data_IF_056130882658
#
_entry.id   IF_056130882658
#
_cell.length_a   1.000
_cell.length_b   1.000
_cell.length_c   1.000
_cell.angle_alpha   90.00
_cell.angle_beta   90.00
_cell.angle_gamma   90.00
#
_symmetry.space_group_name_H-M   'P 1'
#
loop_
_entity.id
_entity.type
_entity.pdbx_description
1 polymer ?
#
# COMPACT_ATOMS: atom_id res chain seq x y z
N UNK A 1 20.88 -2.03 -0.04
CA UNK A 1 19.67 -1.25 0.03
C UNK A 1 19.47 -0.94 -1.64
N UNK A 2 18.09 -1.41 -1.47
CA UNK A 2 17.69 -0.37 -3.23
C UNK A 2 16.52 -1.70 -3.80
N UNK A 3 16.77 -3.12 -2.96
CA UNK A 3 16.05 -3.82 -3.95
C UNK A 3 14.62 -4.11 -3.14
N UNK A 4 14.67 -3.88 -1.55
CA UNK A 4 12.58 -4.53 -1.18
C UNK A 4 12.29 -2.81 -1.63
N UNK A 5 12.09 -1.64 -1.21
CA UNK A 5 11.06 -0.87 -2.12
C UNK A 5 10.51 -1.02 -3.42
N UNK A 6 11.30 -1.63 -4.51
CA UNK A 6 10.44 -1.83 -5.58
C UNK A 6 9.52 -2.96 -5.32
N UNK A 7 10.14 -4.03 -4.69
CA UNK A 7 9.34 -5.55 -5.03
C UNK A 7 8.03 -4.99 -3.78
N UNK A 8 7.59 -3.96 -3.29
CA UNK A 8 6.86 -3.76 -2.49
C UNK A 8 5.67 -3.17 -3.22
N UNK A 9 6.49 -2.33 -4.36
CA UNK A 9 5.78 -1.45 -5.47
C UNK A 9 5.28 -2.66 -6.68
N UNK A 10 6.04 -3.45 -6.94
CA UNK A 10 5.36 -4.73 -7.66
C UNK A 10 4.25 -5.31 -7.08
N UNK A 11 4.31 -6.00 -5.49
CA UNK A 11 3.63 -6.85 -4.89
C UNK A 11 2.11 -5.78 -5.06
N UNK A 12 2.19 -4.31 -4.87
CA UNK A 12 1.03 -3.56 -4.70
C UNK A 12 0.22 -3.37 -5.71
N UNK A 13 0.90 -3.23 -6.91
CA UNK A 13 0.47 -3.32 -8.01
C UNK A 13 0.03 -4.29 -8.82
N UNK A 14 0.22 -5.64 -8.38
CA UNK A 14 0.01 -7.37 -8.48
C UNK A 14 -1.32 -7.27 -8.01
N UNK A 15 -1.73 -6.62 -6.98
CA UNK A 15 -2.82 -6.75 -5.89
C UNK A 15 -3.65 -5.90 -6.49
N UNK A 16 -3.62 -4.59 -6.65
CA UNK A 16 -4.30 -3.67 -7.49
C UNK A 16 -4.92 -4.27 -8.71
N UNK A 17 -4.17 -5.12 -9.78
CA UNK A 17 -4.64 -5.78 -10.83
C UNK A 17 -5.08 -6.99 -10.74
N UNK A 18 -4.90 -7.55 -9.74
CA UNK A 18 -5.87 -8.61 -9.36
C UNK A 18 -7.38 -8.45 -9.16
N UNK A 19 -7.41 -7.17 -8.41
CA UNK A 19 -8.67 -6.82 -7.52
C UNK A 19 -9.31 -6.10 -8.83
N UNK A 20 -8.76 -5.61 -9.79
CA UNK A 20 -9.75 -4.66 -10.87
C UNK A 20 -10.62 -5.57 -11.45
N UNK A 21 -10.52 -6.97 -11.77
CA UNK A 21 -12.51 -7.68 -11.96
C UNK A 21 -13.34 -7.26 -11.23
N UNK A 22 -13.40 -7.39 -9.53
CA UNK A 22 -14.12 -7.01 -8.56
C UNK A 22 -14.54 -6.11 -7.81
N UNK A 23 -13.58 -4.52 -8.34
CA UNK A 23 -13.99 -3.92 -7.85
C UNK A 23 -13.63 -2.73 -8.52
N UNK A 24 -13.89 -0.85 -8.34
CA UNK A 24 -13.22 -0.22 -9.21
C UNK A 24 -12.06 0.05 -9.16
N UNK A 25 -10.93 0.74 -9.91
CA UNK A 25 -9.41 0.75 -9.80
C UNK A 25 -9.02 2.17 -8.93
N UNK A 26 -9.86 2.52 -8.32
CA UNK A 26 -9.53 3.44 -6.54
C UNK A 26 -9.69 2.35 -5.45
N UNK A 27 -10.55 1.68 -5.64
CA UNK A 27 -10.66 0.88 -4.30
C UNK A 27 -9.56 -0.28 -4.48
N UNK A 28 -9.16 -0.66 -5.47
CA UNK A 28 -8.54 -1.85 -5.99
C UNK A 28 -6.92 -1.21 -5.34
N UNK A 29 -6.75 0.59 -5.62
CA UNK A 29 -5.26 0.79 -5.37
C UNK A 29 -5.32 0.82 -3.87
N UNK A 30 -6.29 0.81 -2.80
CA UNK A 30 -6.58 1.41 -1.37
C UNK A 30 -6.40 0.22 -0.50
N UNK A 31 -6.62 -0.92 -0.77
CA UNK A 31 -6.34 -2.21 -0.70
C UNK A 31 -4.66 -2.58 -0.53
N UNK A 32 -4.09 -2.64 -1.14
CA UNK A 32 -2.77 -2.98 -1.04
C UNK A 32 -1.70 -1.97 -0.11
N UNK A 33 -2.34 -0.40 0.16
CA UNK A 33 -1.60 0.42 0.44
C UNK A 33 -2.43 0.36 2.14
N UNK A 34 -3.53 -0.77 2.54
CA UNK A 34 -3.64 -0.93 4.42
C UNK A 34 -3.07 -1.96 4.25
N UNK A 35 -2.92 -2.94 3.28
CA UNK A 35 -1.79 -4.26 3.76
C UNK A 35 -0.53 -3.74 3.84
N UNK A 36 0.11 -2.76 3.50
CA UNK A 36 1.78 -2.39 2.99
C UNK A 36 1.79 -1.70 4.61
N UNK A 37 1.06 -0.90 5.10
CA UNK A 37 1.09 0.35 6.30
C UNK A 37 0.77 -0.85 7.01
N UNK A 38 -0.08 -2.00 7.27
CA UNK A 38 -0.53 -2.60 8.59
C UNK A 38 0.89 -3.65 8.92
N UNK A 39 1.52 -3.95 7.88
CA UNK A 39 2.65 -4.79 7.78
C UNK A 39 3.92 -3.77 8.93
N UNK A 40 4.09 -2.75 8.44
CA UNK A 40 4.91 -1.76 8.56
C UNK A 40 4.64 -1.44 10.11
N UNK A 41 3.33 -1.21 10.46
CA UNK A 41 3.14 -0.95 12.37
C UNK A 41 3.28 -2.28 12.87
N UNK A 42 3.35 -3.16 11.99
CA UNK A 42 3.44 -4.60 12.96
C UNK A 42 5.01 -5.05 13.25
N UNK A 43 5.85 -4.47 12.36
CA UNK A 43 6.86 -4.42 12.27
C UNK A 43 7.57 -3.62 12.98
N UNK A 44 6.96 -2.31 13.43
CA UNK A 44 7.03 -1.21 14.32
C UNK A 44 7.05 -2.09 16.24
N UNK A 45 5.99 -2.31 15.86
CA UNK A 45 5.61 -2.66 17.35
C UNK A 45 6.51 -3.85 17.97
N UNK A 46 6.95 -5.13 16.91
CA UNK A 46 8.17 -5.95 16.93
C UNK A 46 8.84 -5.67 17.62
N UNK A 47 9.72 -4.07 16.94
CA UNK A 47 11.19 -3.78 16.87
C UNK A 47 11.05 -3.15 18.50
N UNK A 48 10.36 -2.56 18.54
CA UNK A 48 10.22 -1.94 19.90
C UNK A 48 9.56 -2.99 21.53
N UNK A 49 8.70 -4.04 20.71
CA UNK A 49 8.30 -5.17 21.58
C UNK A 49 10.03 -5.77 22.22
N UNK A 50 11.01 -5.76 21.24
CA UNK A 50 12.29 -6.56 21.00
C UNK A 50 13.45 -5.72 22.26
N UNK A 51 13.28 -4.88 21.71
CA UNK A 51 14.13 -3.31 22.38
C UNK A 51 13.72 -3.24 24.13
N UNK A 52 12.14 -3.55 24.88
CA UNK A 52 11.56 -3.58 25.66
C UNK A 52 11.95 -5.22 26.32
N UNK A 53 12.93 -6.09 25.94
CA UNK A 53 13.30 -7.41 26.21
C UNK A 53 11.91 -8.20 26.30
N UNK A 54 11.00 -8.41 25.14
CA UNK A 54 10.36 -8.74 24.70
C UNK A 54 10.97 -10.13 24.65
N UNK A 55 10.40 -10.93 24.81
CA UNK A 55 10.60 -12.79 24.10
C UNK A 55 9.77 -13.13 23.68
N UNK A 56 9.64 -14.16 22.62
CA UNK A 56 8.43 -14.91 21.81
C UNK A 56 7.35 -15.86 22.88
N UNK A 57 6.07 -15.87 22.97
CA UNK A 57 5.47 -16.22 23.88
C UNK A 57 5.04 -15.01 25.22
N UNK A 58 5.46 -13.83 25.88
CA UNK A 58 4.58 -13.07 26.46
C UNK A 58 4.15 -12.08 25.68
N UNK A 59 3.17 -11.56 26.32
CA UNK A 59 2.37 -10.07 25.89
C UNK A 59 3.63 -9.00 25.32
N UNK A 60 2.95 -8.59 24.04
CA UNK A 60 3.62 -7.72 23.43
C UNK A 60 3.79 -6.32 24.43
N UNK A 61 4.41 -5.83 25.27
CA UNK A 61 4.76 -4.59 25.82
C UNK A 61 4.66 -3.45 25.52
N UNK A 62 4.03 -3.30 24.51
CA UNK A 62 3.40 -2.05 23.06
C UNK A 62 1.85 -1.84 23.26
N UNK A 63 1.60 -0.83 23.39
CA UNK A 63 0.33 0.19 23.25
C UNK A 63 0.02 -0.17 22.21
N UNK A 64 -1.22 -0.57 21.54
CA UNK A 64 -2.14 -0.33 20.71
C UNK A 64 -2.10 0.47 19.81
N UNK A 65 -1.65 1.91 20.21
CA UNK A 65 -1.27 3.06 18.69
C UNK A 65 0.48 3.17 19.18
N UNK A 66 1.21 2.08 19.47
CA UNK A 66 2.77 2.95 19.73
C UNK A 66 3.10 2.93 18.33
N UNK A 67 3.19 1.70 17.85
CA UNK A 67 3.61 1.06 16.40
C UNK A 67 3.55 2.22 15.58
N UNK A 68 2.20 3.01 15.44
CA UNK A 68 1.88 4.29 14.60
C UNK A 68 2.57 5.24 14.69
N UNK A 69 2.66 5.75 16.17
CA UNK A 69 3.13 6.99 16.55
C UNK A 69 4.57 6.98 16.94
N UNK A 70 5.37 5.71 16.85
CA UNK A 70 7.10 5.93 17.41
C UNK A 70 7.71 4.65 16.31
N UNK A 71 8.82 5.29 16.22
CA UNK A 71 9.74 4.91 15.35
C UNK A 71 9.61 4.43 14.24
N UNK A 72 8.95 5.52 13.17
CA UNK A 72 8.93 5.32 11.53
C UNK A 72 10.18 6.26 11.57
N UNK A 73 10.73 5.13 10.16
CA UNK A 73 11.90 5.37 9.72
C UNK A 73 11.71 5.81 8.32
N UNK A 74 12.33 6.59 7.81
CA UNK A 74 12.21 7.29 6.34
C UNK A 74 12.02 6.41 5.54
N UNK A 75 12.83 5.33 5.53
CA UNK A 75 13.17 3.93 4.30
C UNK A 75 11.38 3.27 4.77
N UNK A 76 10.63 3.08 5.97
CA UNK A 76 9.38 2.78 5.91
C UNK A 76 8.55 3.62 5.60
N UNK A 77 8.25 4.97 5.36
CA UNK A 77 7.81 6.09 4.97
C UNK A 77 7.47 5.87 3.16
N UNK A 78 8.76 5.42 3.06
CA UNK A 78 9.06 5.63 1.78
C UNK A 78 8.38 4.18 1.10
N UNK A 79 8.68 3.04 2.02
CA UNK A 79 7.72 1.65 1.32
C UNK A 79 6.32 1.44 1.41
N UNK A 80 5.49 2.76 2.11
CA UNK A 80 4.05 3.01 2.16
C UNK A 80 3.79 3.86 0.68
N UNK A 81 4.93 5.09 1.00
CA UNK A 81 4.52 6.14 -0.37
C UNK A 81 4.71 5.68 -1.59
N UNK A 82 5.82 4.86 -1.92
CA UNK A 82 6.06 4.74 -3.37
C UNK A 82 5.10 3.58 -3.85
N UNK A 83 4.28 2.46 -3.24
CA UNK A 83 3.28 1.85 -3.67
C UNK A 83 1.99 2.36 -3.69
N UNK A 84 2.07 3.56 -2.97
CA UNK A 84 0.63 4.28 -2.82
C UNK A 84 0.49 5.47 -3.94
N UNK A 85 2.15 5.67 -4.51
CA UNK A 85 1.92 6.80 -5.73
C UNK A 85 1.43 6.04 -6.96
N UNK A 86 2.25 4.89 -7.17
CA UNK A 86 2.68 3.58 -8.32
C UNK A 86 0.58 3.46 -8.24
N UNK A 87 0.45 3.13 -7.13
CA UNK A 87 -1.26 2.89 -7.39
C UNK A 87 -2.61 3.39 -7.86
N UNK A 88 -2.20 4.55 -7.19
CA UNK A 88 -2.98 6.17 -7.47
C UNK A 88 -2.99 6.44 -8.90
N UNK A 89 -1.49 6.32 -9.71
CA UNK A 89 -1.13 6.53 -10.48
C UNK A 89 -1.64 5.33 -11.70
N UNK A 90 -1.65 4.24 -10.94
CA UNK A 90 -2.23 3.43 -12.07
C UNK A 90 -3.90 3.37 -12.17
N UNK A 91 -4.65 4.08 -10.64
CA UNK A 91 -6.05 3.93 -10.89
C UNK A 91 -6.25 5.53 -11.94
N UNK A 92 -5.50 6.32 -11.49
CA UNK A 92 -5.79 7.28 -12.51
C UNK A 92 -5.42 7.28 -14.34
N UNK A 93 -4.69 6.41 -14.56
CA UNK A 93 -4.64 5.98 -16.01
C UNK A 93 -5.63 5.49 -16.31
N UNK A 94 -6.39 4.33 -15.46
CA UNK A 94 -7.05 3.30 -15.75
C UNK A 94 -8.36 4.38 -16.18
N UNK A 95 -8.58 4.86 -15.12
CA UNK A 95 -10.08 5.89 -15.35
C UNK A 95 -9.61 6.84 -16.72
N UNK A 96 -8.69 7.30 -16.77
CA UNK A 96 -8.69 8.41 -17.89
C UNK A 96 -8.73 7.78 -18.96
N UNK A 97 -7.59 6.48 -19.35
CA UNK A 97 -8.74 5.34 -20.49
C UNK A 97 -10.01 5.30 -20.84
N UNK A 98 -11.06 4.84 -19.80
CA UNK A 98 -11.47 4.62 -19.67
C UNK A 98 -12.82 5.86 -20.27
N UNK A 99 -12.43 7.22 -19.49
CA UNK A 99 -12.94 8.14 -20.23
C UNK A 99 -12.77 8.56 -21.49
N UNK A 100 -11.81 8.75 -21.79
CA UNK A 100 -10.96 8.81 -23.53
C UNK A 100 -11.89 7.54 -24.67
N UNK A 101 -11.83 6.47 -24.39
CA UNK A 101 -13.25 5.72 -24.95
C UNK A 101 -13.91 6.11 -25.44
N UNK A 102 -14.82 6.14 -24.09
CA UNK A 102 -16.32 6.33 -23.96
C UNK A 102 -16.60 8.06 -24.96
N UNK A 103 -15.81 8.83 -24.66
CA UNK A 103 -16.02 10.47 -25.86
C UNK A 103 -15.38 9.39 -26.88
N UNK A 104 -14.84 8.92 -27.40
CA UNK A 104 -14.57 8.27 -29.24
C UNK A 104 -15.55 7.44 -29.31
N UNK A 105 -15.98 7.09 -28.64
CA UNK A 105 -17.55 6.08 -28.87
C UNK A 105 -18.23 7.25 -29.79
N UNK A 106 -18.77 7.57 -28.94
CA UNK A 106 -19.79 9.09 -28.53
C UNK A 106 -19.69 9.77 -30.32
N UNK A 107 -18.77 10.37 -30.25
CA UNK A 107 -18.32 11.30 -31.70
C UNK A 107 -18.09 10.02 -33.05
N UNK A 108 -17.84 8.90 -32.67
CA UNK A 108 -18.20 8.52 -33.91
C UNK A 108 -19.95 7.69 -33.81
N UNK A 109 -20.49 7.84 -32.97
CA UNK A 109 -22.09 7.66 -33.65
C UNK A 109 -23.00 9.09 -33.80
N UNK A 110 -22.26 9.91 -33.70
CA UNK A 110 -22.67 11.22 -34.37
C UNK A 110 -22.39 11.62 -36.06
#
# INVERSE_FOLDING_TARGET
>A
MDVTHLEHVIIALLIQLSLLPFVSARVAGVIPLAILLGREIAQHEYRLGIQRGWAWGETLPVGMFEGVWRAWTLDSVLDVLLPALACGLLALLIEFKKRRTAKNAIKNAS
#
